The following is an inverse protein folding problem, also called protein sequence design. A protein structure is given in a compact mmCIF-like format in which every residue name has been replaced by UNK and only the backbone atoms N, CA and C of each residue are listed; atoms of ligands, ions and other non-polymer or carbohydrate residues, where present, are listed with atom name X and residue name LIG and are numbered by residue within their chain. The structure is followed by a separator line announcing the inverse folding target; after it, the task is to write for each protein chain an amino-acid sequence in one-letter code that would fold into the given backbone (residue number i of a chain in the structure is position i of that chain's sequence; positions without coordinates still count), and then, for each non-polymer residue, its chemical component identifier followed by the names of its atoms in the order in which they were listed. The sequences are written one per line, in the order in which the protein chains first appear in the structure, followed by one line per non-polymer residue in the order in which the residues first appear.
data_IF_680835076976
#
_entry.id   IF_680835076976
#
_cell.length_a   1.000
_cell.length_b   1.000
_cell.length_c   1.000
_cell.angle_alpha   90.00
_cell.angle_beta   90.00
_cell.angle_gamma   90.00
#
_symmetry.space_group_name_H-M   'P 1'
#
loop_
_entity.id
_entity.type
_entity.pdbx_description
1 polymer ?
#
# COMPACT_ATOMS: atom_id res chain seq x y z
N UNK A 1 -1.13 41.29 20.28
CA UNK A 1 -1.80 40.14 19.20
C UNK A 1 -0.46 40.03 18.59
N UNK A 2 0.54 40.90 18.17
CA UNK A 2 1.73 40.85 17.59
C UNK A 2 2.80 39.84 18.02
N UNK A 3 3.24 40.12 19.79
CA UNK A 3 3.75 39.42 20.50
C UNK A 3 3.51 38.07 19.99
N UNK A 4 2.31 37.00 20.58
CA UNK A 4 2.21 35.79 20.00
C UNK A 4 2.04 35.47 18.76
N UNK A 5 1.74 36.08 17.67
CA UNK A 5 2.47 35.52 16.10
C UNK A 5 3.76 35.43 16.09
N UNK A 6 4.75 36.52 16.89
CA UNK A 6 6.18 36.52 16.07
C UNK A 6 6.40 34.71 17.15
N UNK A 7 6.34 34.77 18.02
CA UNK A 7 6.88 33.46 18.79
C UNK A 7 6.10 32.41 18.38
N UNK A 8 4.48 32.40 17.56
CA UNK A 8 4.91 31.21 16.20
C UNK A 8 5.16 31.11 15.28
N UNK A 9 5.44 32.23 14.97
CA UNK A 9 6.43 32.07 13.90
C UNK A 9 8.10 31.21 14.22
N UNK A 10 8.24 31.81 15.36
CA UNK A 10 10.10 31.35 15.80
C UNK A 10 9.75 30.28 15.86
N UNK A 11 8.65 29.25 16.20
CA UNK A 11 8.13 28.05 17.07
C UNK A 11 8.24 27.26 15.79
N UNK A 12 7.75 27.63 14.36
CA UNK A 12 7.37 26.83 13.31
C UNK A 12 8.49 26.95 12.16
N UNK A 13 9.46 28.00 12.56
CA UNK A 13 10.68 27.64 11.82
C UNK A 13 11.49 26.79 12.63
N UNK A 14 11.70 26.96 13.76
CA UNK A 14 12.58 25.94 14.44
C UNK A 14 12.15 24.44 14.54
N UNK A 15 10.34 23.70 14.29
CA UNK A 15 10.05 22.64 13.98
C UNK A 15 10.35 22.23 12.47
N UNK A 16 10.58 23.33 11.19
CA UNK A 16 10.83 23.33 10.11
C UNK A 16 12.15 22.73 9.83
N UNK A 17 13.46 23.52 10.75
CA UNK A 17 14.62 22.87 10.68
C UNK A 17 14.93 21.36 11.29
N UNK A 18 13.81 21.21 12.30
CA UNK A 18 14.39 19.81 13.24
C UNK A 18 13.78 18.63 11.67
N UNK A 19 12.73 18.73 11.38
CA UNK A 19 12.07 17.75 10.21
C UNK A 19 13.13 17.87 9.12
N UNK A 20 13.82 18.84 9.01
CA UNK A 20 14.73 18.67 7.73
C UNK A 20 15.97 17.93 8.31
N UNK A 21 16.39 18.17 9.61
CA UNK A 21 17.35 17.30 10.07
C UNK A 21 17.32 15.95 10.26
N UNK A 22 16.03 15.88 10.67
CA UNK A 22 15.46 14.34 10.42
C UNK A 22 15.47 13.52 9.08
N UNK A 23 14.77 14.47 7.79
CA UNK A 23 14.79 13.91 6.57
C UNK A 23 16.08 13.56 6.34
N UNK A 24 17.38 14.51 6.49
CA UNK A 24 18.28 14.18 5.89
C UNK A 24 19.46 13.21 6.60
N UNK A 25 19.48 13.19 8.19
CA UNK A 25 20.28 11.85 8.63
C UNK A 25 19.45 10.83 8.27
N UNK A 26 18.07 10.50 8.22
CA UNK A 26 17.34 9.24 7.90
C UNK A 26 17.56 9.02 6.35
N UNK A 27 17.34 9.78 5.74
CA UNK A 27 18.25 9.22 3.80
C UNK A 27 19.24 9.02 3.97
N UNK A 28 20.16 9.62 4.97
CA UNK A 28 22.02 9.25 5.17
C UNK A 28 22.16 7.87 5.64
N UNK A 29 21.57 7.68 6.62
CA UNK A 29 21.58 5.92 7.23
C UNK A 29 20.88 5.56 6.05
N UNK A 30 19.72 5.45 5.06
CA UNK A 30 18.84 4.71 4.38
C UNK A 30 20.20 4.35 3.22
N UNK A 31 20.79 5.23 2.91
CA UNK A 31 22.12 5.03 1.77
C UNK A 31 23.36 4.28 2.16
N UNK A 32 23.22 4.42 3.62
CA UNK A 32 24.65 3.72 4.04
C UNK A 32 23.69 2.34 4.30
N UNK A 33 22.78 1.88 4.57
CA UNK A 33 22.47 0.93 4.95
C UNK A 33 22.10 -0.16 3.42
N UNK A 34 21.87 0.53 2.08
CA UNK A 34 21.94 0.39 1.20
C UNK A 34 22.94 -0.86 0.74
N UNK A 35 24.15 0.24 1.03
CA UNK A 35 25.90 -0.11 0.74
C UNK A 35 26.12 -1.02 1.00
N UNK A 36 25.67 -0.89 2.59
CA UNK A 36 25.92 -2.57 3.65
C UNK A 36 25.48 -3.45 2.48
N UNK A 37 23.87 -3.82 2.50
CA UNK A 37 23.66 -4.75 1.77
C UNK A 37 24.02 -5.11 0.41
N UNK A 38 24.31 -4.46 -0.38
CA UNK A 38 25.13 -4.45 -1.67
C UNK A 38 26.47 -5.34 -1.39
N UNK A 39 26.93 -4.76 -0.44
CA UNK A 39 28.57 -5.13 -0.11
C UNK A 39 28.13 -6.94 0.59
N UNK A 40 27.20 -7.57 1.59
CA UNK A 40 26.82 -8.38 2.38
C UNK A 40 26.15 -9.76 0.84
N UNK A 41 25.71 -8.84 -0.18
CA UNK A 41 24.94 -9.77 -1.18
C UNK A 41 26.01 -9.87 -1.90
N UNK A 42 27.30 -9.19 -2.16
CA UNK A 42 28.53 -9.82 -3.04
C UNK A 42 28.98 -10.35 -2.28
N UNK A 43 29.40 -10.43 -1.01
CA UNK A 43 29.88 -11.63 -0.44
C UNK A 43 29.12 -12.65 -0.10
N UNK A 44 28.10 -12.69 -0.19
CA UNK A 44 27.09 -14.47 -0.38
C UNK A 44 27.58 -14.79 -1.44
N UNK A 45 27.35 -13.95 -2.60
CA UNK A 45 27.63 -14.80 -4.07
C UNK A 45 29.36 -15.10 -3.59
N UNK A 46 30.12 -14.46 -3.10
CA UNK A 46 31.29 -15.40 -3.44
C UNK A 46 31.21 -16.73 -2.75
N UNK A 47 30.56 -16.67 -1.78
CA UNK A 47 31.00 -18.20 -0.63
C UNK A 47 29.56 -18.75 -1.94
N UNK A 48 28.73 -18.42 -2.44
CA UNK A 48 28.01 -18.95 -3.26
C UNK A 48 29.05 -19.88 -4.08
N UNK A 49 29.80 -19.40 -5.00
CA UNK A 49 30.31 -19.59 -5.86
C UNK A 49 31.65 -20.54 -5.14
N UNK A 50 32.31 -20.33 -3.96
CA UNK A 50 33.02 -21.34 -3.58
C UNK A 50 32.29 -22.65 -3.20
N UNK A 51 31.21 -22.66 -2.58
CA UNK A 51 30.43 -23.81 -2.59
C UNK A 51 30.08 -24.35 -3.63
N UNK A 52 29.53 -23.71 -4.45
CA UNK A 52 29.33 -24.81 -5.45
C UNK A 52 30.16 -25.40 -6.42
N UNK A 53 31.75 -25.03 -6.17
CA UNK A 53 32.84 -25.96 -6.73
C UNK A 53 33.39 -26.79 -5.63
N UNK A 54 33.07 -26.78 -4.41
CA UNK A 54 33.34 -27.71 -3.43
C UNK A 54 32.73 -28.80 -3.11
N UNK A 55 31.28 -28.45 -3.35
CA UNK A 55 29.63 -29.01 -3.27
C UNK A 55 30.05 -29.88 -4.79
N UNK A 56 30.63 -29.56 -5.69
CA UNK A 56 30.30 -30.40 -7.14
C UNK A 56 30.90 -31.77 -6.68
N UNK A 57 30.00 -32.56 -7.12
CA UNK A 57 30.77 -33.98 -7.16
C UNK A 57 30.71 -34.80 -5.83
N UNK A 58 30.41 -34.09 -4.76
CA UNK A 58 29.88 -34.61 -3.50
C UNK A 58 28.45 -35.03 -3.02
N UNK A 59 28.16 -35.84 -2.10
CA UNK A 59 27.05 -35.88 -1.74
C UNK A 59 26.63 -35.13 -0.55
N UNK A 60 27.32 -34.46 -0.40
CA UNK A 60 27.32 -33.12 0.93
C UNK A 60 26.60 -32.15 0.60
N UNK A 61 25.17 -31.93 1.56
CA UNK A 61 24.09 -30.52 1.03
C UNK A 61 24.49 -29.35 1.28
N UNK A 62 25.93 -29.02 2.25
CA UNK A 62 26.23 -28.07 3.06
C UNK A 62 27.54 -28.06 3.38
N UNK A 63 28.00 -27.12 3.37
CA UNK A 63 29.64 -26.56 3.77
C UNK A 63 29.64 -25.09 4.39
N UNK A 64 30.63 -25.15 5.58
CA UNK A 64 30.35 -24.34 6.23
C UNK A 64 32.12 -23.43 6.17
N UNK A 65 32.11 -22.28 6.36
CA UNK A 65 33.42 -21.54 6.43
C UNK A 65 33.46 -20.64 7.71
N UNK A 66 34.68 -20.50 8.38
CA UNK A 66 34.79 -20.15 9.89
C UNK A 66 35.78 -18.79 9.52
N UNK A 67 35.79 -17.63 10.26
CA UNK A 67 36.48 -16.48 10.43
C UNK A 67 37.38 -16.53 11.73
N UNK A 68 38.09 -15.70 11.80
CA UNK A 68 39.55 -16.10 12.39
C UNK A 68 38.80 -15.13 14.03
N UNK A 69 37.00 -14.62 13.86
CA UNK A 69 36.91 -14.04 14.90
C UNK A 69 35.67 -14.91 15.46
N UNK A 70 35.50 -16.33 15.56
CA UNK A 70 34.43 -17.15 16.12
C UNK A 70 32.99 -16.46 14.97
N UNK A 71 32.68 -16.54 14.13
CA UNK A 71 32.07 -16.33 13.00
C UNK A 71 32.57 -17.64 12.09
N UNK A 72 30.77 -17.82 11.61
CA UNK A 72 30.81 -18.76 10.37
C UNK A 72 29.66 -18.80 9.34
N UNK A 73 29.77 -18.63 8.08
CA UNK A 73 29.09 -18.86 6.82
C UNK A 73 28.63 -20.83 6.26
N UNK A 74 27.53 -20.43 6.15
CA UNK A 74 26.64 -22.20 5.68
C UNK A 74 26.45 -21.87 4.85
N UNK A 75 26.59 -22.62 3.65
CA UNK A 75 26.21 -22.63 2.26
C UNK A 75 25.66 -24.30 2.40
N UNK A 76 24.34 -23.73 1.65
CA UNK A 76 23.70 -25.25 2.31
C UNK A 76 22.50 -25.30 0.65
N UNK A 77 23.50 -26.55 -0.40
CA UNK A 77 22.71 -26.66 -1.74
C UNK A 77 20.83 -27.46 -0.92
N UNK A 78 19.72 -26.59 -1.65
CA UNK A 78 18.60 -26.59 -1.67
C UNK A 78 18.23 -27.11 -3.18
N UNK A 79 17.24 -27.60 -3.15
CA UNK A 79 16.36 -28.08 -4.71
C UNK A 79 14.82 -27.84 -4.15
N UNK A 80 14.66 -26.65 -4.88
CA UNK A 80 12.97 -26.45 -4.91
C UNK A 80 12.73 -26.52 -6.18
N UNK A 81 10.97 -27.61 -5.89
CA UNK A 81 10.75 -28.29 -7.56
C UNK A 81 9.46 -27.19 -7.39
N UNK A 82 9.45 -26.71 -8.69
CA UNK A 82 8.58 -25.41 -8.89
C UNK A 82 7.62 -26.08 -10.16
N UNK A 83 6.78 -26.51 -10.27
CA UNK A 83 6.06 -27.02 -11.44
C UNK A 83 5.74 -26.29 -12.69
N UNK A 84 6.30 -26.46 -14.03
CA UNK A 84 5.92 -25.83 -15.47
C UNK A 84 4.68 -26.04 -15.46
N UNK A 85 3.72 -27.12 -14.99
CA UNK A 85 2.67 -27.58 -15.38
C UNK A 85 2.03 -28.20 -14.69
N UNK A 86 1.44 -28.12 -13.40
CA UNK A 86 0.92 -29.46 -12.59
C UNK A 86 0.03 -30.19 -13.34
N UNK A 87 -0.94 -29.77 -14.33
CA UNK A 87 -1.56 -31.10 -15.26
C UNK A 87 -0.65 -31.97 -15.60
N UNK A 88 0.50 -31.56 -16.28
CA UNK A 88 1.67 -32.49 -17.01
C UNK A 88 1.90 -33.82 -15.56
N UNK A 89 2.39 -33.08 -14.24
CA UNK A 89 2.40 -33.82 -13.12
C UNK A 89 1.28 -34.99 -12.77
N UNK A 90 0.27 -33.97 -12.57
CA UNK A 90 -0.81 -34.69 -12.44
C UNK A 90 -1.21 -36.09 -13.26
N UNK A 91 -0.51 -36.29 -14.60
CA UNK A 91 -0.92 -36.79 -15.87
C UNK A 91 -0.24 -37.97 -15.55
N UNK A 92 1.08 -37.76 -15.10
CA UNK A 92 2.25 -38.82 -15.01
C UNK A 92 2.65 -39.64 -13.37
N UNK A 93 1.69 -38.83 -12.84
CA UNK A 93 1.71 -39.52 -11.04
C UNK A 93 0.29 -40.32 -11.26
N UNK A 94 -0.38 -39.91 -12.05
CA UNK A 94 -1.83 -40.87 -12.31
C UNK A 94 -2.59 -41.04 -11.41
N UNK A 95 -3.28 -42.42 -11.01
CA UNK A 95 -3.92 -42.68 -9.45
C UNK A 95 -3.27 -42.55 -8.46
N UNK A 96 -2.00 -42.03 -8.22
CA UNK A 96 -1.46 -41.72 -6.78
C UNK A 96 -1.28 -39.70 -6.65
N UNK A 97 -1.90 -39.45 -8.07
CA UNK A 97 -1.27 -37.91 -7.76
C UNK A 97 -1.90 -36.95 -6.60
N UNK A 98 -3.12 -37.52 -6.00
CA UNK A 98 -3.86 -37.09 -4.64
C UNK A 98 -3.19 -37.17 -3.53
N UNK A 99 -1.91 -38.35 -3.37
CA UNK A 99 -1.46 -38.38 -2.54
C UNK A 99 0.27 -37.41 -2.35
N UNK A 100 0.43 -36.83 -3.99
CA UNK A 100 1.61 -36.14 -4.19
C UNK A 100 1.04 -34.50 -4.14
N UNK A 101 -0.04 -34.25 -4.53
CA UNK A 101 -0.78 -33.22 -5.36
C UNK A 101 -1.76 -32.92 -3.84
N UNK A 102 -1.94 -32.36 -3.14
CA UNK A 102 -2.71 -31.36 -2.34
C UNK A 102 -3.25 -30.30 -2.80
N UNK A 103 -4.41 -30.06 -3.20
CA UNK A 103 -4.81 -28.98 -3.76
C UNK A 103 -5.65 -28.35 -2.92
N UNK A 104 -5.28 -27.12 -2.38
CA UNK A 104 -5.42 -26.14 -1.21
C UNK A 104 -6.15 -24.46 -2.11
N UNK A 105 -7.82 -24.64 -1.71
CA UNK A 105 -8.65 -23.41 -2.48
C UNK A 105 -8.07 -22.24 -1.14
N UNK A 106 -7.83 -21.29 -1.47
CA UNK A 106 -7.25 -20.33 -0.37
C UNK A 106 -8.00 -18.87 -1.05
N UNK A 107 -9.07 -18.91 -0.64
CA UNK A 107 -9.98 -17.45 -1.03
C UNK A 107 -9.03 -16.23 -0.15
N UNK A 108 -8.95 -15.42 -1.34
CA UNK A 108 -7.80 -14.07 -1.29
C UNK A 108 -9.21 -12.96 -1.54
N UNK A 109 -8.78 -11.88 -0.90
CA UNK A 109 -9.60 -10.86 -1.23
C UNK A 109 -9.08 -10.26 -1.68
N UNK A 110 -9.87 -9.61 -2.59
CA UNK A 110 -9.49 -8.29 -3.87
C UNK A 110 -8.86 -7.42 -2.98
N UNK A 111 -8.10 -6.20 -3.74
CA UNK A 111 -8.02 -4.89 -3.25
C UNK A 111 -9.36 -3.91 -3.20
N UNK A 112 -10.06 -4.46 -4.37
CA UNK A 112 -11.18 -3.73 -4.24
C UNK A 112 -12.29 -3.66 -2.67
N UNK A 113 -12.02 -5.37 -3.00
CA UNK A 113 -13.03 -5.75 -1.43
C UNK A 113 -12.06 -5.29 -0.41
N UNK A 114 -11.13 -5.33 -0.16
CA UNK A 114 -9.91 -4.99 1.14
C UNK A 114 -10.32 -3.53 1.18
N UNK A 115 -10.44 -2.70 -0.01
CA UNK A 115 -10.79 -0.99 0.45
C UNK A 115 -12.40 -0.62 0.60
N UNK A 116 -13.29 -1.79 0.03
CA UNK A 116 -14.46 -1.31 1.16
C UNK A 116 -14.84 -1.23 2.08
N UNK A 117 -14.22 -2.54 2.84
CA UNK A 117 -14.10 -2.76 3.93
C UNK A 117 -13.53 -2.06 4.73
N UNK A 118 -12.09 -1.42 4.43
CA UNK A 118 -11.14 -0.45 5.27
C UNK A 118 -12.09 1.13 4.90
N UNK A 119 -12.92 1.41 4.32
CA UNK A 119 -14.09 2.67 4.08
C UNK A 119 -14.97 2.39 4.95
N UNK A 120 -15.56 1.06 5.39
CA UNK A 120 -16.71 0.72 6.29
C UNK A 120 -16.64 0.86 7.94
N UNK A 121 -14.89 -0.08 7.76
CA UNK A 121 -14.79 0.12 9.63
C UNK A 121 -14.17 1.78 9.98
N UNK A 122 -13.80 2.30 8.60
CA UNK A 122 -13.32 3.52 8.98
C UNK A 122 -14.09 4.54 9.20
N UNK A 123 -15.52 4.49 8.39
CA UNK A 123 -16.42 5.74 8.66
C UNK A 123 -16.10 6.41 8.17
N UNK A 124 -15.15 6.37 6.51
CA UNK A 124 -14.64 7.58 5.72
C UNK A 124 -16.05 7.57 4.66
N UNK A 125 -16.88 7.58 4.85
CA UNK A 125 -18.35 8.04 4.30
C UNK A 125 -19.10 8.93 4.99
N UNK A 126 -20.14 9.71 3.98
CA UNK A 126 -21.27 10.30 4.49
C UNK A 126 -22.01 10.15 3.32
N UNK A 127 -23.25 10.16 4.20
CA UNK A 127 -24.76 9.53 3.30
C UNK A 127 -25.03 10.78 2.21
N UNK A 128 -25.52 10.75 0.92
CA UNK A 128 -25.52 11.56 0.18
C UNK A 128 -25.41 10.89 -1.25
N UNK A 129 -25.56 12.08 -2.53
CA UNK A 129 -25.25 12.03 -3.31
C UNK A 129 -24.45 12.82 -4.23
N UNK A 130 -23.42 12.46 -5.09
CA UNK A 130 -22.80 13.29 -5.81
C UNK A 130 -22.83 13.90 -6.82
N UNK A 131 -24.36 13.85 -7.17
CA UNK A 131 -25.42 14.89 -8.18
C UNK A 131 -25.82 15.83 -7.13
N UNK A 132 -26.23 16.02 -6.20
CA UNK A 132 -26.57 16.86 -4.81
C UNK A 132 -25.33 17.88 -4.30
N UNK A 133 -24.39 17.25 -4.33
CA UNK A 133 -22.85 18.08 -3.80
C UNK A 133 -22.43 18.44 -5.11
N UNK A 134 -22.52 17.85 -6.43
CA UNK A 134 -22.21 19.28 -7.58
C UNK A 134 -22.92 20.25 -7.75
N UNK A 135 -24.57 20.01 -7.56
CA UNK A 135 -25.61 21.18 -7.60
C UNK A 135 -25.28 22.05 -6.53
N UNK A 136 -24.77 21.70 -5.29
CA UNK A 136 -24.23 22.97 -4.19
C UNK A 136 -23.01 23.37 -4.57
N UNK A 137 -22.12 22.63 -5.39
CA UNK A 137 -20.70 23.39 -5.70
C UNK A 137 -21.22 24.51 -6.65
N UNK A 138 -21.99 24.24 -7.96
CA UNK A 138 -22.36 25.48 -8.70
C UNK A 138 -23.51 25.07 -9.36
N UNK A 139 -24.12 26.34 -9.62
CA UNK A 139 -25.46 26.51 -10.78
C UNK A 139 -24.96 26.14 -12.02
N UNK A 140 -23.98 26.26 -12.77
CA UNK A 140 -23.37 26.12 -14.24
C UNK A 140 -23.54 25.04 -14.73
N UNK A 141 -24.63 24.29 -15.33
CA UNK A 141 -24.81 22.60 -15.77
C UNK A 141 -23.95 22.65 -16.60
N UNK A 142 -22.75 23.02 -17.24
CA UNK A 142 -21.72 22.78 -17.89
C UNK A 142 -20.62 22.22 -17.16
N UNK A 143 -20.35 23.35 -15.92
CA UNK A 143 -19.21 23.05 -15.19
C UNK A 143 -19.89 21.41 -14.21
N UNK A 144 -21.37 21.81 -13.46
CA UNK A 144 -21.95 20.60 -13.03
C UNK A 144 -21.44 19.30 -13.97
N UNK A 145 -21.96 19.53 -15.03
CA UNK A 145 -21.58 17.87 -16.03
C UNK A 145 -19.84 17.38 -15.89
N UNK A 146 -19.11 18.10 -16.21
CA UNK A 146 -17.70 18.42 -16.06
C UNK A 146 -17.27 17.66 -14.52
N UNK A 147 -17.58 18.24 -13.69
CA UNK A 147 -17.65 17.91 -12.21
C UNK A 147 -18.39 16.27 -12.20
N UNK A 148 -19.52 16.20 -12.29
CA UNK A 148 -19.81 14.81 -12.31
C UNK A 148 -18.78 13.59 -12.96
N UNK A 149 -18.46 14.06 -14.25
CA UNK A 149 -17.84 13.07 -14.95
C UNK A 149 -16.45 12.78 -14.27
N UNK A 150 -15.39 13.65 -13.66
CA UNK A 150 -14.11 14.26 -13.38
C UNK A 150 -14.39 13.69 -11.79
N UNK A 151 -14.53 13.94 -10.89
CA UNK A 151 -14.77 13.65 -9.46
C UNK A 151 -14.92 11.81 -9.36
N UNK A 152 -13.75 11.75 -8.46
CA UNK A 152 -13.69 10.23 -8.65
C UNK A 152 -13.03 10.05 -6.88
N UNK A 153 -13.20 10.76 -5.85
CA UNK A 153 -13.04 10.64 -4.97
C UNK A 153 -11.25 10.48 -4.42
N UNK A 154 -10.95 10.89 -5.15
CA UNK A 154 -9.25 11.35 -5.33
C UNK A 154 -8.88 12.53 -4.64
N UNK A 155 -9.50 12.98 -3.24
CA UNK A 155 -9.08 14.21 -2.74
C UNK A 155 -7.88 15.34 -3.34
N UNK A 156 -6.63 14.94 -3.19
CA UNK A 156 -5.61 16.41 -4.08
C UNK A 156 -6.15 16.36 -5.31
N UNK A 157 -6.56 14.92 -6.51
CA UNK A 157 -6.71 15.50 -7.93
C UNK A 157 -8.30 16.39 -7.89
N UNK A 158 -9.23 16.05 -6.90
CA UNK A 158 -10.25 16.74 -7.04
C UNK A 158 -9.96 17.92 -6.19
N UNK A 159 -10.11 18.40 -5.23
CA UNK A 159 -9.09 19.88 -4.70
C UNK A 159 -8.41 20.27 -6.47
N UNK A 160 -7.96 19.79 -6.56
CA UNK A 160 -7.08 20.34 -7.72
C UNK A 160 -8.31 20.96 -9.16
N UNK A 161 -9.03 19.89 -9.73
CA UNK A 161 -9.95 19.98 -10.54
C UNK A 161 -10.63 21.43 -9.86
N UNK A 162 -11.51 21.37 -8.33
CA UNK A 162 -12.69 21.97 -8.20
C UNK A 162 -12.23 23.73 -8.67
N UNK A 163 -10.38 24.33 -8.13
CA UNK A 163 -10.09 25.16 -7.57
C UNK A 163 -10.12 25.31 -9.65
N UNK A 164 -9.40 24.81 -10.42
CA UNK A 164 -9.69 24.97 -11.60
C UNK A 164 -11.01 25.22 -12.34
N UNK A 165 -11.46 24.49 -12.46
CA UNK A 165 -13.33 24.14 -13.30
C UNK A 165 -14.18 25.18 -12.17
N UNK A 166 -14.61 24.64 -11.52
CA UNK A 166 -15.42 25.80 -10.49
C UNK A 166 -14.96 26.74 -10.31
N UNK A 167 -13.84 27.06 -10.06
CA UNK A 167 -13.34 28.58 -9.91
C UNK A 167 -13.06 29.03 -7.89
N UNK A 168 -13.19 27.89 -7.26
CA UNK A 168 -13.36 27.65 -5.80
C UNK A 168 -12.29 28.03 -5.09
N UNK A 169 -11.86 28.98 -4.17
CA UNK A 169 -11.11 29.46 -2.85
C UNK A 169 -10.67 27.80 -2.59
N UNK A 170 -8.96 28.08 -2.61
CA UNK A 170 -8.60 26.76 -2.06
C UNK A 170 -9.04 25.99 -0.86
N UNK A 171 -9.44 26.58 0.22
CA UNK A 171 -10.04 26.15 1.28
C UNK A 171 -11.90 25.43 0.74
N UNK A 172 -12.31 26.01 0.22
CA UNK A 172 -13.50 25.54 -0.06
C UNK A 172 -13.37 24.80 -1.43
N UNK A 173 -12.38 24.40 -2.63
CA UNK A 173 -12.37 23.70 -3.35
C UNK A 173 -11.91 22.41 -1.71
N UNK A 174 -10.87 22.50 -1.04
CA UNK A 174 -10.23 21.49 0.02
C UNK A 174 -11.97 20.62 0.59
N UNK A 175 -12.74 21.80 1.20
CA UNK A 175 -13.67 21.21 1.83
C UNK A 175 -14.69 20.18 0.97
N UNK A 176 -15.13 20.89 -0.14
CA UNK A 176 -15.79 20.00 -1.29
C UNK A 176 -15.12 18.65 -1.91
N UNK A 177 -13.63 18.78 -2.00
CA UNK A 177 -12.87 17.54 -1.94
C UNK A 177 -13.25 16.29 -1.00
N UNK A 178 -13.15 16.83 0.42
CA UNK A 178 -13.83 15.66 0.96
C UNK A 178 -14.61 15.23 0.87
N UNK A 179 -15.83 16.04 0.88
CA UNK A 179 -17.22 15.74 1.40
C UNK A 179 -17.17 14.73 -0.12
N UNK A 180 -16.53 15.25 -1.40
CA UNK A 180 -17.15 14.61 -2.53
C UNK A 180 -16.68 12.77 -2.53
N UNK A 181 -15.35 13.09 -1.76
CA UNK A 181 -14.97 11.54 -1.27
C UNK A 181 -15.43 10.88 -0.69
N UNK A 182 -16.58 11.11 0.71
CA UNK A 182 -17.23 10.66 1.44
C UNK A 182 -18.40 10.04 0.98
N UNK A 183 -18.98 10.78 0.01
CA UNK A 183 -20.20 11.07 -0.75
C UNK A 183 -20.13 9.68 -1.96
N UNK A 184 -18.61 9.78 -2.45
CA UNK A 184 -18.61 8.68 -3.91
C UNK A 184 -18.39 7.07 -2.59
N UNK A 185 -18.18 7.49 -1.48
CA UNK A 185 -17.64 6.14 -0.89
C UNK A 185 -18.80 5.60 -0.65
N UNK A 186 -19.95 6.41 -0.17
CA UNK A 186 -21.45 6.34 0.10
C UNK A 186 -22.01 5.53 -0.70
N UNK A 187 -22.06 6.34 -2.10
CA UNK A 187 -22.68 5.64 -3.41
C UNK A 187 -22.54 4.36 -3.49
N UNK A 188 -20.60 4.13 -3.76
CA UNK A 188 -20.23 2.82 -3.96
C UNK A 188 -20.87 1.83 -3.05
N UNK A 189 -20.65 2.13 -1.72
CA UNK A 189 -21.40 1.17 -0.86
C UNK A 189 -22.69 0.57 -0.79
N UNK A 190 -23.78 1.53 -1.30
CA UNK A 190 -24.67 1.66 -1.68
C UNK A 190 -24.77 0.49 -3.00
N UNK A 191 -23.98 0.58 -3.98
CA UNK A 191 -23.88 -0.05 -5.13
C UNK A 191 -24.00 -1.51 -4.91
N UNK A 192 -22.64 -1.58 -3.98
CA UNK A 192 -22.06 -3.01 -3.65
C UNK A 192 -23.37 -3.95 -3.59
N UNK A 193 -23.62 -3.23 -1.85
CA UNK A 193 -24.80 -4.01 -1.48
C UNK A 193 -26.28 -4.15 -2.51
N UNK A 194 -26.65 -3.68 -2.95
CA UNK A 194 -27.68 -3.41 -4.37
C UNK A 194 -27.40 -4.61 -4.96
N UNK A 195 -26.25 -4.62 -5.57
CA UNK A 195 -26.05 -5.74 -6.61
C UNK A 195 -25.47 -7.06 -5.81
N UNK A 196 -24.88 -7.03 -4.89
CA UNK A 196 -25.20 -7.94 -3.67
C UNK A 196 -26.83 -8.91 -3.55
N UNK A 197 -28.06 -8.32 -3.30
CA UNK A 197 -29.05 -8.74 -3.42
C UNK A 197 -29.31 -8.34 -1.33
N UNK A 198 -28.81 -7.37 -1.24
CA UNK A 198 -29.08 -7.03 0.44
C UNK A 198 -30.01 -6.53 0.59
N UNK A 199 -31.15 -7.20 1.37
CA UNK A 199 -32.45 -6.96 1.77
C UNK A 199 -32.43 -5.62 3.10
N UNK A 200 -31.61 -5.69 3.81
CA UNK A 200 -31.39 -4.56 4.62
C UNK A 200 -31.06 -3.23 4.75
N UNK A 201 -30.77 -2.79 5.81
CA UNK A 201 -30.61 -0.90 6.00
C UNK A 201 -29.15 -1.29 5.26
N UNK A 202 -28.30 -0.35 5.17
CA UNK A 202 -27.08 0.26 4.60
C UNK A 202 -26.11 0.18 5.81
N UNK A 203 -27.29 0.95 7.26
CA UNK A 203 -26.62 0.49 8.53
C UNK A 203 -26.45 -0.81 9.14
N UNK A 204 -27.27 -1.64 8.85
CA UNK A 204 -26.92 -2.92 9.76
C UNK A 204 -25.81 -4.01 8.36
N UNK A 205 -26.19 -3.75 7.65
CA UNK A 205 -24.48 -3.81 7.20
C UNK A 205 -23.57 -3.36 7.23
N UNK A 206 -23.03 -2.31 7.59
CA UNK A 206 -22.11 -1.49 8.22
C UNK A 206 -21.77 -2.83 9.73
N UNK A 207 -22.69 -2.18 10.28
CA UNK A 207 -22.62 -3.08 11.93
C UNK A 207 -22.15 -4.61 11.89
N UNK A 208 -22.29 -5.23 10.80
CA UNK A 208 -22.03 -6.51 10.73
C UNK A 208 -20.90 -6.82 9.63
N UNK A 209 -20.54 -5.87 9.13
CA UNK A 209 -18.98 -5.52 8.42
C UNK A 209 -18.43 -5.50 9.36
N UNK A 210 -17.91 -4.57 10.10
CA UNK A 210 -17.42 -3.90 11.24
C UNK A 210 -17.28 -4.74 12.94
N UNK A 211 -18.45 -5.73 12.78
CA UNK A 211 -18.53 -7.04 13.67
C UNK A 211 -17.33 -7.64 13.09
N UNK A 212 -17.34 -8.23 11.81
CA UNK A 212 -16.89 -9.54 11.07
C UNK A 212 -15.23 -9.29 10.75
N UNK A 213 -14.62 -7.47 10.43
CA UNK A 213 -13.57 -7.48 10.15
C UNK A 213 -12.62 -6.27 10.98
N UNK A 214 -11.74 -6.75 10.95
CA UNK A 214 -10.54 -5.54 11.77
C UNK A 214 -9.49 -5.61 10.76
N UNK A 215 -9.57 -3.99 11.12
CA UNK A 215 -8.67 -3.11 10.11
C UNK A 215 -7.72 -2.45 11.36
N UNK A 216 -6.36 -2.51 10.97
CA UNK A 216 -5.66 -2.36 11.81
C UNK A 216 -4.62 -1.13 10.88
N UNK A 217 -4.68 -0.08 11.19
CA UNK A 217 -3.96 1.03 10.72
C UNK A 217 -2.52 1.15 11.14
N UNK A 218 -1.55 1.84 10.13
CA UNK A 218 -0.40 1.42 9.72
C UNK A 218 0.49 2.47 9.35
N UNK A 219 1.03 3.65 10.41
CA UNK A 219 1.56 4.68 9.20
C UNK A 219 3.16 3.90 8.54
N UNK A 220 3.06 4.44 7.17
CA UNK A 220 4.41 3.80 6.44
C UNK A 220 5.83 5.00 6.07
N UNK A 221 6.59 4.68 6.82
CA UNK A 221 7.31 6.00 6.18
C UNK A 221 8.23 5.12 5.37
N UNK A 222 8.56 6.14 4.60
CA UNK A 222 9.23 5.95 3.11
C UNK A 222 10.90 7.22 3.11
N UNK A 223 11.66 6.30 2.32
CA UNK A 223 12.70 8.04 2.15
C UNK A 223 12.87 7.45 0.92
N UNK A 224 13.08 8.92 0.06
CA UNK A 224 13.02 8.69 -1.00
C UNK A 224 14.56 9.38 -1.54
N UNK A 225 16.21 8.92 -1.93
CA UNK A 225 17.21 9.67 -1.81
C UNK A 225 18.16 8.93 -2.66
N UNK A 226 18.55 9.87 -3.92
CA UNK A 226 18.87 9.81 -5.18
C UNK A 226 21.01 9.66 -4.66
N UNK A 227 21.52 8.72 -4.91
CA UNK A 227 23.31 9.15 -4.84
C UNK A 227 23.69 9.69 -5.63
N UNK A 228 24.00 11.43 -4.99
CA UNK A 228 24.74 12.32 -6.08
C UNK A 228 25.84 11.98 -6.91
N UNK A 229 25.48 12.35 -7.86
CA UNK A 229 26.30 11.80 -9.35
C UNK A 229 28.10 12.20 -8.70
N UNK A 230 28.99 11.33 -9.01
CA UNK A 230 30.23 10.94 -8.72
C UNK A 230 31.14 11.56 -9.79
#
# INVERSE_FOLDING_TARGET
MTESLAELKTTQEEQADLVRRYVDEYAALALEADRIKQRMDWLKGQFETLATGALKDTKLLSISYWGSQNSRVTVTNTATVKPISLTMVKKVLGNVAGDFVKSETVDKMTEPCKRLLAMVCQGNFTEGSLEETVRAITGDGKIQATLRKKLKGRYEKDKALLEKVAGLPEQEASDWAFLAAEVINWEWLAQVLEAAGWEGTTQEAIDIIRAAVIVEEGMKVGVEAEQPEV
#
